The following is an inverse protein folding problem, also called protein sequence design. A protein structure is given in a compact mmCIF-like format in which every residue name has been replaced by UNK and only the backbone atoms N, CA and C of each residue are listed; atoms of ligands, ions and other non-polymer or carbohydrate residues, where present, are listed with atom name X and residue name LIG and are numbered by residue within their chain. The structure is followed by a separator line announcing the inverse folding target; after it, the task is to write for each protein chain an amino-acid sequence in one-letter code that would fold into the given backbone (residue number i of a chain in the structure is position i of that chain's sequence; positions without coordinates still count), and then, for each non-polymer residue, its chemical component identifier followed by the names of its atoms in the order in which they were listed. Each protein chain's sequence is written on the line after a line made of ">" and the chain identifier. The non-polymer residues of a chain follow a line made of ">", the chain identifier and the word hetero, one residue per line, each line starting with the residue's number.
data_IF_489455407489
#
_entry.id   IF_489455407489
#
_cell.length_a   1.000
_cell.length_b   1.000
_cell.length_c   1.000
_cell.angle_alpha   90.00
_cell.angle_beta   90.00
_cell.angle_gamma   90.00
#
_symmetry.space_group_name_H-M   'P 1'
#
loop_
_entity.id
_entity.type
_entity.pdbx_description
1 polymer ?
#
# COMPACT_ATOMS: atom_id res chain seq x y z
N UNK A 1 22.86 -65.01 -105.88
CA UNK A 1 22.38 -64.32 -106.76
C UNK A 1 21.96 -63.36 -105.84
N UNK A 2 22.44 -61.96 -105.90
CA UNK A 2 22.30 -60.71 -105.47
C UNK A 2 22.44 -60.63 -103.63
N UNK A 3 23.43 -59.90 -103.53
CA UNK A 3 23.56 -58.67 -103.84
C UNK A 3 22.23 -57.37 -103.65
N UNK A 4 22.46 -57.50 -102.80
CA UNK A 4 21.42 -56.25 -102.16
C UNK A 4 22.32 -55.41 -100.89
N UNK A 5 23.06 -53.98 -101.79
CA UNK A 5 23.34 -53.70 -101.48
C UNK A 5 22.93 -52.46 -100.56
N UNK A 6 23.37 -51.30 -99.49
CA UNK A 6 23.10 -49.89 -98.81
C UNK A 6 22.12 -49.50 -98.87
N UNK A 7 21.59 -49.67 -97.05
CA UNK A 7 21.49 -48.23 -96.67
C UNK A 7 21.70 -48.16 -95.46
N UNK A 8 23.01 -48.84 -94.98
CA UNK A 8 23.45 -48.41 -93.51
C UNK A 8 23.96 -46.84 -93.26
N UNK A 9 24.50 -46.08 -94.49
CA UNK A 9 24.79 -44.71 -94.41
C UNK A 9 24.11 -44.35 -94.87
N UNK A 10 22.93 -43.82 -94.06
CA UNK A 10 22.51 -42.44 -93.82
C UNK A 10 23.45 -41.64 -93.64
N UNK A 11 23.38 -40.47 -94.75
CA UNK A 11 24.72 -39.24 -94.47
C UNK A 11 25.22 -39.09 -93.51
N UNK A 12 26.82 -39.23 -92.93
CA UNK A 12 27.11 -38.87 -91.94
C UNK A 12 26.41 -37.20 -91.23
N UNK A 13 26.65 -36.32 -92.17
CA UNK A 13 25.82 -35.05 -92.01
C UNK A 13 24.49 -34.89 -91.37
N UNK A 14 23.45 -35.90 -92.13
CA UNK A 14 22.21 -35.71 -91.06
C UNK A 14 22.25 -36.38 -89.81
N UNK A 15 23.08 -37.26 -89.32
CA UNK A 15 23.12 -38.12 -88.56
C UNK A 15 23.96 -36.90 -87.43
N UNK A 16 25.03 -36.78 -87.71
CA UNK A 16 24.89 -35.18 -87.11
C UNK A 16 24.36 -33.88 -86.87
N UNK A 17 23.35 -33.60 -87.84
CA UNK A 17 22.55 -33.01 -87.50
C UNK A 17 21.07 -33.18 -86.57
N UNK A 18 21.06 -34.55 -86.34
CA UNK A 18 20.09 -35.24 -85.42
C UNK A 18 20.46 -34.83 -84.47
N UNK A 19 21.86 -35.23 -83.97
CA UNK A 19 22.46 -34.88 -83.27
C UNK A 19 22.79 -33.76 -82.04
N UNK A 20 22.92 -32.75 -82.86
CA UNK A 20 22.56 -31.54 -82.82
C UNK A 20 21.68 -30.82 -82.13
N UNK A 21 20.14 -31.24 -82.91
CA UNK A 21 18.95 -31.25 -82.96
C UNK A 21 18.43 -31.97 -81.39
N UNK A 22 19.49 -33.07 -81.28
CA UNK A 22 18.85 -33.54 -79.66
C UNK A 22 19.45 -32.92 -78.83
N UNK A 23 20.63 -32.39 -78.75
CA UNK A 23 21.95 -31.39 -77.92
C UNK A 23 20.99 -30.56 -77.70
N UNK A 24 20.32 -29.59 -78.59
CA UNK A 24 19.76 -28.22 -78.87
C UNK A 24 18.17 -28.32 -77.44
N UNK A 25 17.49 -29.63 -78.27
CA UNK A 25 16.20 -30.19 -77.16
C UNK A 25 16.85 -30.27 -75.94
N UNK A 26 18.13 -30.99 -75.57
CA UNK A 26 18.57 -31.13 -73.76
C UNK A 26 19.01 -30.24 -73.45
N UNK A 27 19.60 -28.70 -73.91
CA UNK A 27 20.06 -27.61 -73.33
C UNK A 27 18.53 -26.98 -73.07
N UNK A 28 17.88 -26.88 -74.38
CA UNK A 28 16.55 -25.96 -74.04
C UNK A 28 16.07 -26.32 -72.58
N UNK A 29 15.47 -27.91 -72.90
CA UNK A 29 14.97 -28.39 -71.66
C UNK A 29 15.44 -28.08 -70.59
N UNK A 30 16.85 -28.30 -70.08
CA UNK A 30 17.82 -28.25 -69.09
C UNK A 30 17.88 -27.06 -68.56
N UNK A 31 17.69 -25.04 -69.65
CA UNK A 31 17.02 -24.14 -69.59
C UNK A 31 15.54 -23.85 -68.99
N UNK A 32 14.51 -24.25 -69.40
CA UNK A 32 13.51 -24.19 -68.74
C UNK A 32 13.34 -24.84 -67.38
N UNK A 33 13.76 -26.02 -67.21
CA UNK A 33 14.31 -27.00 -65.94
C UNK A 33 14.58 -25.59 -64.69
N UNK A 34 16.11 -25.25 -65.19
CA UNK A 34 16.58 -24.08 -64.64
C UNK A 34 15.54 -23.03 -63.94
N UNK A 35 15.03 -21.88 -64.87
CA UNK A 35 13.94 -21.13 -65.09
C UNK A 35 12.82 -21.26 -64.44
N UNK A 36 12.12 -22.58 -64.78
CA UNK A 36 11.25 -23.11 -63.62
C UNK A 36 11.59 -23.41 -62.14
N UNK A 37 12.86 -23.49 -61.89
CA UNK A 37 13.30 -23.91 -60.62
C UNK A 37 13.60 -22.44 -59.73
N UNK A 38 14.31 -21.49 -59.80
CA UNK A 38 14.57 -20.44 -60.04
C UNK A 38 13.28 -19.76 -59.61
N UNK A 39 12.27 -19.39 -60.36
CA UNK A 39 10.59 -18.99 -60.14
C UNK A 39 10.09 -19.29 -58.57
N UNK A 40 10.02 -20.76 -58.61
CA UNK A 40 9.20 -21.60 -57.69
C UNK A 40 10.25 -21.01 -56.45
N UNK A 41 11.83 -20.95 -56.68
CA UNK A 41 12.08 -20.84 -54.93
C UNK A 41 12.03 -19.37 -55.17
N UNK A 42 11.95 -18.10 -56.15
CA UNK A 42 12.06 -16.69 -55.55
C UNK A 42 10.30 -16.68 -54.97
N UNK A 43 9.58 -17.51 -55.70
CA UNK A 43 7.93 -17.38 -55.17
C UNK A 43 7.85 -17.62 -53.89
N UNK A 44 8.58 -19.17 -53.02
CA UNK A 44 8.90 -19.46 -52.25
C UNK A 44 9.32 -18.63 -50.99
N UNK A 45 10.10 -17.93 -51.09
CA UNK A 45 11.50 -16.80 -50.38
C UNK A 45 10.55 -15.88 -50.27
N UNK A 46 9.53 -15.39 -51.26
CA UNK A 46 8.72 -14.29 -51.16
C UNK A 46 7.36 -14.47 -50.39
N UNK A 47 7.18 -15.71 -50.13
CA UNK A 47 5.69 -16.13 -49.27
C UNK A 47 6.27 -16.06 -47.72
N UNK A 48 7.31 -16.64 -47.76
CA UNK A 48 8.06 -16.61 -46.43
C UNK A 48 8.43 -15.29 -45.89
N UNK A 49 8.85 -14.66 -46.56
CA UNK A 49 9.13 -13.39 -45.98
C UNK A 49 8.14 -12.27 -45.69
N UNK A 50 6.82 -12.68 -46.77
CA UNK A 50 5.83 -12.08 -46.63
C UNK A 50 5.01 -12.23 -45.19
N UNK A 51 5.22 -13.52 -45.28
CA UNK A 51 4.98 -14.19 -43.56
C UNK A 51 4.75 -13.65 -42.61
N UNK A 52 6.70 -13.79 -42.62
CA UNK A 52 7.33 -13.53 -41.44
C UNK A 52 7.21 -11.22 -41.42
N UNK A 53 6.58 -10.92 -42.17
CA UNK A 53 6.57 -9.42 -41.62
C UNK A 53 4.83 -9.21 -41.17
N UNK A 54 3.97 -10.33 -41.79
CA UNK A 54 2.70 -9.95 -41.03
C UNK A 54 3.09 -10.73 -39.72
N UNK A 55 3.73 -11.77 -39.39
CA UNK A 55 4.04 -12.04 -38.07
C UNK A 55 4.25 -11.03 -37.36
N UNK A 56 5.57 -10.12 -38.11
CA UNK A 56 6.06 -9.22 -37.05
C UNK A 56 5.14 -8.02 -36.45
N UNK A 57 4.07 -7.53 -37.89
CA UNK A 57 3.11 -6.40 -38.09
C UNK A 57 2.23 -6.72 -36.57
N UNK A 58 1.78 -8.30 -36.56
CA UNK A 58 0.79 -8.24 -35.74
C UNK A 58 1.66 -8.84 -34.17
N UNK A 59 2.26 -8.92 -33.77
CA UNK A 59 3.02 -9.32 -33.00
C UNK A 59 3.06 -7.44 -32.44
N UNK A 60 3.66 -6.91 -33.16
CA UNK A 60 3.92 -5.28 -33.19
C UNK A 60 2.49 -4.47 -32.53
N UNK A 61 1.41 -4.86 -32.85
CA UNK A 61 0.44 -4.55 -33.31
C UNK A 61 -0.30 -4.57 -31.57
N UNK A 62 -0.05 -5.90 -31.12
CA UNK A 62 -0.34 -6.72 -30.16
C UNK A 62 0.21 -6.38 -28.94
N UNK A 63 2.06 -6.17 -29.04
CA UNK A 63 2.31 -5.02 -27.85
C UNK A 63 1.89 -3.82 -27.76
N UNK A 64 1.60 -3.17 -28.35
CA UNK A 64 1.33 -1.37 -28.91
C UNK A 64 -0.38 -1.55 -28.23
N UNK A 65 -1.34 -2.53 -28.30
CA UNK A 65 -2.34 -2.49 -27.58
C UNK A 65 -2.41 -2.58 -26.17
N UNK A 66 -0.97 -3.59 -25.59
CA UNK A 66 -0.77 -3.84 -24.20
C UNK A 66 -0.16 -3.18 -23.81
N UNK A 67 1.00 -2.40 -24.16
CA UNK A 67 1.43 -0.70 -23.56
C UNK A 67 0.14 0.23 -23.58
N UNK A 68 -1.04 0.00 -24.29
CA UNK A 68 -2.28 1.06 -23.92
C UNK A 68 -2.76 0.98 -22.62
N UNK A 69 -2.76 -0.52 -22.53
CA UNK A 69 -3.66 -1.46 -21.48
C UNK A 69 -2.77 -0.56 -19.78
N UNK A 70 -1.39 -0.91 -19.90
CA UNK A 70 -0.15 -1.05 -19.31
C UNK A 70 -0.95 0.60 -18.71
N UNK A 71 -0.61 1.54 -19.50
CA UNK A 71 -0.83 3.05 -19.33
C UNK A 71 -2.14 3.48 -18.77
N UNK A 72 -2.98 2.91 -19.10
CA UNK A 72 -4.24 3.03 -18.36
C UNK A 72 -4.41 2.48 -17.45
N UNK A 73 -3.88 1.41 -17.29
CA UNK A 73 -4.10 1.11 -15.62
C UNK A 73 -3.05 1.48 -14.88
N UNK A 74 -1.47 1.93 -14.89
CA UNK A 74 -0.84 2.90 -14.00
C UNK A 74 -1.26 4.23 -14.18
N UNK A 75 -2.33 4.86 -14.98
CA UNK A 75 -2.86 6.04 -14.98
C UNK A 75 -3.96 5.99 -13.56
N UNK A 76 -4.69 4.91 -13.84
CA UNK A 76 -5.64 4.29 -12.44
C UNK A 76 -4.78 4.45 -11.10
N UNK A 77 -3.76 3.42 -11.05
CA UNK A 77 -3.27 3.64 -10.25
C UNK A 77 -2.87 4.65 -9.36
N UNK A 78 -2.16 5.66 -10.31
CA UNK A 78 -2.13 6.99 -9.70
C UNK A 78 -2.74 7.87 -9.09
N UNK A 79 -4.06 8.02 -10.07
CA UNK A 79 -5.82 8.26 -9.59
C UNK A 79 -5.50 7.84 -8.26
N UNK A 80 -6.05 6.64 -8.15
CA UNK A 80 -6.34 6.03 -6.60
C UNK A 80 -4.96 6.20 -5.25
N UNK A 81 -3.81 6.49 -6.03
CA UNK A 81 -2.93 6.67 -4.90
C UNK A 81 -2.69 8.10 -4.31
N UNK A 82 -3.17 8.71 -5.37
CA UNK A 82 -3.71 10.64 -4.96
C UNK A 82 -5.24 10.96 -4.20
N UNK A 83 -5.69 9.62 -4.62
CA UNK A 83 -7.26 10.17 -3.50
C UNK A 83 -6.90 9.36 -1.95
N UNK A 84 -6.17 7.95 -2.05
CA UNK A 84 -5.75 7.33 -0.92
C UNK A 84 -4.67 8.05 0.14
N UNK A 85 -3.69 8.94 -0.38
CA UNK A 85 -3.18 10.18 0.16
C UNK A 85 -3.89 10.93 0.80
N UNK A 86 -5.25 11.29 0.21
CA UNK A 86 -6.15 12.93 0.03
C UNK A 86 -6.80 12.55 1.56
N UNK A 87 -7.21 11.06 1.17
CA UNK A 87 -8.32 10.53 2.22
C UNK A 87 -7.41 10.29 4.01
N UNK A 88 -6.28 9.78 3.69
CA UNK A 88 -5.14 9.56 4.84
C UNK A 88 -4.88 10.97 5.27
N UNK A 89 -4.72 11.97 5.01
CA UNK A 89 -4.36 13.10 5.05
C UNK A 89 -5.81 13.54 6.03
N UNK A 90 -7.07 13.75 5.32
CA UNK A 90 -8.54 14.52 6.00
C UNK A 90 -8.54 13.64 7.03
N UNK A 91 -8.52 12.21 7.28
CA UNK A 91 -8.89 11.33 8.53
C UNK A 91 -7.92 11.99 9.72
N UNK A 92 -6.19 12.13 9.19
CA UNK A 92 -5.59 12.45 10.56
C UNK A 92 -5.55 13.98 10.72
N UNK A 93 -6.29 14.95 10.21
CA UNK A 93 -6.70 16.24 10.03
C UNK A 93 -7.95 16.01 11.20
N UNK A 94 -8.93 15.15 10.98
CA UNK A 94 -10.10 15.01 11.75
C UNK A 94 -9.80 14.57 13.64
N UNK A 95 -8.61 13.18 13.44
CA UNK A 95 -8.25 12.44 14.35
C UNK A 95 -7.52 14.15 15.20
N UNK A 96 -6.67 14.67 14.73
CA UNK A 96 -6.04 15.68 15.39
C UNK A 96 -7.16 17.14 16.08
N UNK A 97 -8.48 16.94 15.36
CA UNK A 97 -9.96 17.88 15.85
C UNK A 97 -9.93 17.23 17.12
N UNK A 98 -10.65 16.06 16.82
CA UNK A 98 -11.23 14.88 17.89
C UNK A 98 -10.29 14.83 19.14
N UNK A 99 -8.60 15.21 19.06
CA UNK A 99 -7.81 15.00 20.47
C UNK A 99 -7.84 16.67 20.97
N UNK A 100 -8.28 17.65 19.98
CA UNK A 100 -8.15 18.51 20.61
C UNK A 100 -9.96 19.18 21.34
N UNK A 101 -10.81 18.44 20.85
CA UNK A 101 -12.14 18.72 21.82
C UNK A 101 -11.69 17.69 22.89
N UNK A 102 -11.02 16.36 23.10
CA UNK A 102 -11.41 15.86 24.00
C UNK A 102 -10.57 16.91 25.60
N UNK A 103 -8.65 17.17 24.65
CA UNK A 103 -8.37 17.89 25.62
C UNK A 103 -8.97 19.22 26.27
N UNK A 104 -9.92 19.80 25.50
CA UNK A 104 -10.95 21.02 25.65
C UNK A 104 -12.19 20.28 26.68
N UNK A 105 -12.50 19.60 26.45
CA UNK A 105 -13.48 18.77 27.28
C UNK A 105 -12.82 18.23 28.57
N UNK A 106 -11.65 17.59 28.70
CA UNK A 106 -10.57 17.43 29.70
C UNK A 106 -10.57 18.12 30.85
N UNK A 107 -10.36 19.75 30.29
CA UNK A 107 -10.09 20.85 30.56
C UNK A 107 -11.55 21.45 31.54
N UNK A 108 -12.57 21.32 31.22
CA UNK A 108 -13.52 21.57 31.79
C UNK A 108 -13.97 21.15 33.01
N UNK A 109 -13.89 19.06 32.44
CA UNK A 109 -14.29 18.35 33.52
C UNK A 109 -13.50 18.39 34.89
N UNK A 110 -12.11 18.67 34.41
CA UNK A 110 -10.98 19.34 35.77
C UNK A 110 -11.49 20.56 36.76
N UNK A 111 -12.28 21.92 35.84
CA UNK A 111 -12.57 22.79 36.51
C UNK A 111 -14.12 22.04 37.16
N UNK A 112 -14.79 21.42 36.76
CA UNK A 112 -15.77 21.34 37.59
C UNK A 112 -15.74 19.77 38.53
N UNK A 113 -15.01 19.13 38.86
CA UNK A 113 -14.10 18.46 39.98
C UNK A 113 -13.54 19.36 40.97
N UNK A 114 -13.06 20.60 40.26
CA UNK A 114 -12.81 21.35 41.31
C UNK A 114 -13.90 22.08 42.57
N UNK A 115 -14.39 22.52 41.57
CA UNK A 115 -15.87 22.85 42.27
C UNK A 115 -16.44 21.73 43.11
N UNK A 116 -16.80 21.23 42.47
CA UNK A 116 -17.43 19.77 43.31
C UNK A 116 -16.57 19.68 44.78
N UNK A 117 -14.86 19.41 44.74
CA UNK A 117 -14.49 19.64 45.84
C UNK A 117 -14.39 20.35 46.82
N UNK A 118 -14.23 21.76 46.09
CA UNK A 118 -14.79 23.08 47.18
C UNK A 118 -15.88 23.10 47.42
N UNK A 119 -16.96 22.54 47.20
CA UNK A 119 -18.45 22.18 47.92
C UNK A 119 -18.91 21.16 48.39
N UNK A 120 -17.87 20.17 48.57
CA UNK A 120 -17.96 19.16 49.61
C UNK A 120 -16.49 19.99 50.73
N UNK A 121 -15.78 20.05 50.70
CA UNK A 121 -15.08 21.04 51.77
C UNK A 121 -16.13 22.16 52.40
N UNK A 122 -17.21 23.04 51.85
CA UNK A 122 -17.92 23.74 52.66
C UNK A 122 -18.90 23.44 53.23
N UNK A 123 -19.93 21.47 52.80
CA UNK A 123 -20.54 20.94 53.04
C UNK A 123 -19.93 20.85 54.70
N UNK A 124 -18.93 20.04 54.54
CA UNK A 124 -18.14 19.60 55.79
C UNK A 124 -17.93 20.35 57.25
N UNK A 125 -17.44 21.42 56.33
CA UNK A 125 -17.17 22.97 57.52
C UNK A 125 -18.50 23.49 58.00
N UNK A 126 -19.72 23.24 56.91
CA UNK A 126 -21.21 23.21 57.46
C UNK A 126 -21.24 22.45 58.84
N UNK A 127 -21.08 21.00 58.48
CA UNK A 127 -21.17 20.08 59.51
C UNK A 127 -20.94 20.13 60.97
N UNK A 128 -19.42 20.72 60.46
CA UNK A 128 -18.71 20.71 61.91
C UNK A 128 -19.14 21.83 62.28
N UNK A 129 -19.99 23.12 61.73
CA UNK A 129 -20.62 24.14 62.74
C UNK A 129 -21.15 24.01 63.34
N UNK A 130 -22.35 23.12 62.45
CA UNK A 130 -23.57 22.32 63.06
C UNK A 130 -23.39 21.35 64.41
N UNK A 131 -22.55 20.65 64.04
CA UNK A 131 -22.55 19.96 65.95
C UNK A 131 -21.47 20.57 66.47
N UNK A 132 -20.62 21.83 66.55
CA UNK A 132 -20.16 22.72 67.38
C UNK A 132 -21.12 22.95 68.18
N UNK A 133 -22.55 23.63 67.41
CA UNK A 133 -23.18 24.14 67.95
C UNK A 133 -24.46 23.43 68.87
N UNK A 134 -24.62 22.06 68.75
CA UNK A 134 -25.36 21.43 69.26
C UNK A 134 -24.48 20.76 70.36
N UNK A 135 -23.42 21.10 70.91
CA UNK A 135 -22.34 20.44 71.47
C UNK A 135 -22.27 21.60 72.48
N UNK A 136 -22.51 22.67 71.98
CA UNK A 136 -22.78 24.03 72.88
C UNK A 136 -23.98 24.25 73.41
N UNK A 137 -24.81 23.95 72.71
CA UNK A 137 -26.28 24.08 73.26
C UNK A 137 -26.60 22.73 74.05
N UNK A 138 -26.34 21.54 74.14
CA UNK A 138 -25.89 20.73 75.03
C UNK A 138 -25.76 20.91 76.41
N UNK A 139 -24.00 21.64 76.55
CA UNK A 139 -23.41 22.23 77.34
C UNK A 139 -24.60 23.22 78.28
N UNK A 140 -24.85 24.31 77.44
CA UNK A 140 -26.16 25.52 77.66
C UNK A 140 -27.18 24.43 78.65
N UNK A 141 -27.87 23.59 78.38
CA UNK A 141 -28.89 22.94 78.93
C UNK A 141 -28.58 22.40 80.21
N UNK A 142 -26.94 21.42 80.13
CA UNK A 142 -26.35 20.88 81.75
C UNK A 142 -26.24 22.07 82.46
N UNK A 143 -25.52 23.29 82.08
CA UNK A 143 -24.99 23.96 83.09
C UNK A 143 -26.91 24.72 83.82
N UNK A 144 -27.40 25.36 82.77
CA UNK A 144 -28.32 26.21 83.49
C UNK A 144 -29.66 25.17 83.95
N UNK A 145 -30.00 23.93 83.62
CA UNK A 145 -31.31 23.29 83.88
C UNK A 145 -30.44 22.18 84.72
N UNK A 146 -29.29 21.72 85.06
CA UNK A 146 -28.83 20.48 85.55
C UNK A 146 -29.28 19.38 85.22
N UNK A 147 -29.68 19.42 83.98
CA UNK A 147 -30.40 18.38 83.20
C UNK A 147 -29.69 17.65 82.41
N UNK A 148 -28.89 16.36 82.34
CA UNK A 148 -28.46 15.74 81.68
C UNK A 148 -28.73 15.00 80.01
N UNK A 149 -29.00 15.87 79.41
CA UNK A 149 -29.93 15.05 78.39
C UNK A 149 -29.60 13.48 77.88
N UNK A 150 -30.46 12.90 78.22
CA UNK A 150 -30.38 11.69 77.83
C UNK A 150 -30.39 11.49 75.92
N UNK A 151 -29.33 11.50 75.27
CA UNK A 151 -29.36 11.45 74.07
C UNK A 151 -27.71 11.05 73.58
N UNK A 152 -27.42 10.04 72.71
CA UNK A 152 -26.33 10.00 71.77
C UNK A 152 -25.36 10.72 72.22
N UNK A 153 -24.17 9.72 72.99
CA UNK A 153 -22.85 10.78 72.86
C UNK A 153 -22.54 11.13 71.87
N UNK A 154 -22.93 12.78 70.98
CA UNK A 154 -22.11 13.77 70.56
C UNK A 154 -20.48 13.10 70.65
N UNK A 155 -19.57 12.44 69.86
CA UNK A 155 -18.44 12.34 70.12
C UNK A 155 -17.74 13.86 69.29
N UNK A 156 -17.14 14.44 70.10
CA UNK A 156 -16.54 15.53 69.71
C UNK A 156 -15.52 15.36 67.93
N UNK A 157 -15.80 16.50 67.24
CA UNK A 157 -15.64 15.79 65.97
C UNK A 157 -13.59 15.56 66.21
N UNK A 158 -13.72 14.15 65.69
CA UNK A 158 -12.15 13.59 65.75
C UNK A 158 -11.84 14.92 64.25
N UNK A 159 -10.23 14.97 64.51
CA UNK A 159 -9.81 15.32 63.29
C UNK A 159 -9.24 14.70 62.59
N UNK A 160 -10.50 14.10 61.16
CA UNK A 160 -10.21 12.83 60.51
C UNK A 160 -9.01 13.15 60.14
N UNK A 161 -8.62 11.78 60.63
CA UNK A 161 -6.87 11.45 59.50
C UNK A 161 -6.62 10.74 58.75
N UNK A 162 -8.41 10.98 57.83
CA UNK A 162 -8.77 10.14 56.33
C UNK A 162 -7.71 10.54 55.42
N UNK A 163 -6.37 11.10 55.18
CA UNK A 163 -5.54 10.87 53.97
C UNK A 163 -5.20 9.54 53.90
N UNK A 164 -5.34 8.27 54.24
CA UNK A 164 -4.70 7.44 54.14
C UNK A 164 -5.46 6.32 52.95
N UNK A 165 -6.65 6.39 53.64
CA UNK A 165 -7.82 5.21 53.06
C UNK A 165 -7.60 5.56 51.37
N UNK A 166 -7.63 6.42 50.58
CA UNK A 166 -7.93 6.59 49.39
C UNK A 166 -6.62 5.56 48.39
N UNK A 167 -5.96 4.49 49.35
CA UNK A 167 -4.88 4.24 48.50
C UNK A 167 -5.21 2.95 47.51
N UNK A 168 -6.56 2.51 47.85
CA UNK A 168 -6.48 1.20 46.80
C UNK A 168 -7.42 1.37 45.32
N UNK A 169 -7.37 3.08 44.92
CA UNK A 169 -7.86 2.74 43.67
C UNK A 169 -6.41 2.95 42.54
N UNK A 170 -6.01 1.93 41.81
CA UNK A 170 -4.77 1.84 41.15
C UNK A 170 -4.29 2.96 40.25
N UNK A 171 -3.20 3.62 41.28
CA UNK A 171 -2.90 4.45 40.76
C UNK A 171 -2.10 4.80 38.99
N UNK A 172 -2.74 4.97 38.42
CA UNK A 172 -2.86 4.80 37.08
C UNK A 172 -1.59 6.11 36.96
N UNK A 173 -0.47 5.69 36.76
CA UNK A 173 1.09 6.30 36.87
C UNK A 173 0.79 7.08 35.45
N UNK A 174 0.20 8.17 35.84
CA UNK A 174 0.04 9.64 34.61
C UNK A 174 1.51 9.43 33.58
N UNK A 175 2.55 9.78 34.64
CA UNK A 175 3.87 9.61 33.76
C UNK A 175 4.13 8.83 32.77
N UNK A 176 4.25 7.32 32.87
CA UNK A 176 4.19 5.97 32.31
C UNK A 176 3.46 6.24 31.11
N UNK A 177 2.10 6.59 31.02
CA UNK A 177 0.45 6.98 30.11
C UNK A 177 1.19 7.90 29.33
N UNK A 178 1.35 8.63 29.96
CA UNK A 178 2.29 10.10 29.10
C UNK A 178 3.35 10.07 28.24
N UNK A 179 4.44 8.87 28.73
CA UNK A 179 5.45 8.17 27.44
C UNK A 179 4.92 7.34 26.48
N UNK A 180 4.10 6.42 26.58
CA UNK A 180 3.41 5.71 25.90
C UNK A 180 2.82 6.56 24.92
N UNK A 181 1.67 7.32 25.32
CA UNK A 181 1.47 8.42 24.10
C UNK A 181 2.58 9.40 23.61
N UNK A 182 3.59 9.67 24.47
CA UNK A 182 4.73 10.14 23.17
C UNK A 182 5.12 9.79 22.32
N UNK A 183 5.32 8.31 23.07
CA UNK A 183 6.11 7.48 22.12
C UNK A 183 4.78 6.65 20.86
N UNK A 184 3.77 7.18 21.00
CA UNK A 184 2.90 6.82 19.86
C UNK A 184 3.10 8.12 18.64
N UNK A 185 3.43 9.09 19.45
CA UNK A 185 3.13 10.70 18.77
C UNK A 185 4.68 9.95 17.71
N UNK A 186 5.92 9.88 18.35
CA UNK A 186 6.65 9.41 17.63
C UNK A 186 7.10 8.85 16.51
N UNK A 187 6.73 7.28 17.00
CA UNK A 187 5.87 6.66 15.98
C UNK A 187 5.25 7.28 14.71
N UNK A 188 4.25 8.10 14.85
CA UNK A 188 3.69 8.76 13.81
C UNK A 188 4.55 9.43 13.24
N UNK A 189 5.02 10.40 13.42
CA UNK A 189 6.24 11.24 13.35
C UNK A 189 7.15 10.61 12.10
N UNK A 190 7.78 9.67 12.93
CA UNK A 190 9.22 8.60 12.32
C UNK A 190 8.48 7.94 10.88
N UNK A 191 7.13 7.94 10.54
CA UNK A 191 6.45 7.56 9.60
C UNK A 191 6.82 8.54 8.46
N UNK A 192 6.80 10.21 8.75
CA UNK A 192 6.66 10.80 7.65
C UNK A 192 7.76 10.95 6.80
N UNK A 193 8.82 10.38 7.32
CA UNK A 193 10.35 10.06 6.30
C UNK A 193 10.28 9.17 5.58
N UNK A 194 10.04 9.44 3.93
CA UNK A 194 10.91 8.31 3.16
C UNK A 194 11.70 7.72 2.94
N UNK A 195 12.32 7.10 3.83
CA UNK A 195 13.49 6.51 3.51
C UNK A 195 13.97 6.12 1.45
N UNK A 196 14.96 6.97 1.28
CA UNK A 196 15.59 6.99 -0.39
C UNK A 196 16.04 5.91 -0.70
N UNK A 197 15.25 4.78 -1.03
CA UNK A 197 15.82 3.66 -1.86
C UNK A 197 16.54 4.36 -2.74
N UNK A 198 17.51 4.65 -2.81
CA UNK A 198 18.72 4.81 -4.02
C UNK A 198 18.83 3.21 -4.28
N UNK A 199 18.39 2.55 -5.17
CA UNK A 199 18.59 1.46 -6.28
C UNK A 199 19.56 2.35 -7.04
N UNK A 200 21.10 1.34 -6.93
CA UNK A 200 21.99 2.11 -8.09
C UNK A 200 22.80 0.54 -7.89
N UNK A 201 22.29 -0.18 -9.40
CA UNK A 201 22.56 -1.47 -9.83
C UNK A 201 24.13 -0.52 -10.88
N UNK A 202 25.30 -0.90 -10.43
CA UNK A 202 25.98 -0.58 -11.78
C UNK A 202 27.14 -1.87 -11.92
N UNK A 203 26.14 -3.00 -13.05
CA UNK A 203 27.44 -3.34 -13.85
C UNK A 203 28.47 -3.39 -14.00
N UNK A 204 29.10 -4.97 -14.31
CA UNK A 204 30.46 -5.25 -14.79
C UNK A 204 31.50 -4.54 -15.17
N UNK A 205 32.54 -5.44 -14.98
CA UNK A 205 33.47 -5.16 -15.88
C UNK A 205 34.77 -6.38 -15.19
N UNK A 206 34.80 -7.21 -15.55
CA UNK A 206 36.43 -7.94 -15.56
C UNK A 206 37.48 -8.55 -14.85
N UNK A 207 37.70 -9.22 -14.29
CA UNK A 207 39.18 -10.07 -14.80
C UNK A 207 39.63 -11.18 -15.19
N UNK A 208 40.10 -11.71 -16.39
CA UNK A 208 40.51 -12.61 -16.77
C UNK A 208 41.42 -13.79 -15.83
N UNK A 209 41.54 -15.07 -15.83
CA UNK A 209 42.65 -15.79 -15.38
C UNK A 209 42.69 -16.79 -17.09
#
# INVERSE_FOLDING_TARGET
>A
MMSESNDILKDPILYLEEIEHQLDKVIHKKKEDIEKNLEIRIEKEKTEAHQKIEQIEKEFVGKKEALGDYRNSFTEFENNKTNFKSQHKNHLEKAIQFLKEIENLTAQSLEELKKAIELDLKLEELDRTAMEKVVTFKKDLEEEFEIEPEGPEIEEPEEIKDQEEIKDQEEIDLAKEREKLKQIVDLLRTKETPKSRKGRTKENRKSKK
#
